data_IF_659602683151
#
_entry.id   IF_659602683151
#
_cell.length_a   1.000
_cell.length_b   1.000
_cell.length_c   1.000
_cell.angle_alpha   90.00
_cell.angle_beta   90.00
_cell.angle_gamma   90.00
#
_symmetry.space_group_name_H-M   'P 1'
#
loop_
_entity.id
_entity.type
_entity.pdbx_description
1 polymer ?
#
# COMPACT_ATOMS: atom_id res chain seq x y z
N UNK A 1 31.18 -12.10 -30.81
CA UNK A 1 30.11 -11.57 -30.87
C UNK A 1 29.08 -12.09 -30.44
N UNK A 2 28.58 -13.56 -29.82
CA UNK A 2 27.85 -14.57 -29.63
C UNK A 2 27.30 -14.24 -28.15
N UNK A 3 27.99 -13.78 -27.59
CA UNK A 3 28.07 -13.49 -26.21
C UNK A 3 27.07 -11.97 -25.71
N UNK A 4 27.91 -11.27 -26.45
CA UNK A 4 27.31 -9.75 -26.43
C UNK A 4 25.86 -10.15 -26.67
N UNK A 5 25.24 -11.02 -27.74
CA UNK A 5 23.96 -11.06 -28.38
C UNK A 5 23.13 -11.92 -26.99
N UNK A 6 23.53 -13.01 -26.90
CA UNK A 6 23.09 -13.44 -24.77
C UNK A 6 22.98 -12.64 -24.27
N UNK A 7 23.71 -11.45 -23.68
CA UNK A 7 23.84 -10.64 -22.69
C UNK A 7 22.39 -9.93 -23.20
N UNK A 8 22.57 -9.22 -24.00
CA UNK A 8 21.42 -8.55 -25.20
C UNK A 8 19.97 -9.22 -25.04
N UNK A 9 19.45 -10.55 -24.23
CA UNK A 9 18.33 -10.85 -24.35
C UNK A 9 18.70 -11.86 -23.01
N UNK A 10 19.22 -11.27 -21.75
CA UNK A 10 18.97 -11.60 -20.52
C UNK A 10 19.97 -12.82 -19.75
N UNK A 11 20.48 -13.57 -20.98
CA UNK A 11 21.46 -14.76 -20.57
C UNK A 11 22.78 -14.50 -20.40
N UNK A 12 23.16 -14.66 -18.86
CA UNK A 12 24.75 -14.44 -18.40
C UNK A 12 24.74 -12.63 -17.99
N UNK A 13 23.61 -11.97 -17.58
CA UNK A 13 23.54 -10.69 -17.36
C UNK A 13 23.97 -10.60 -16.13
N UNK A 14 24.34 -9.40 -15.48
CA UNK A 14 24.33 -9.27 -14.46
C UNK A 14 23.02 -9.99 -13.23
N UNK A 15 23.68 -9.57 -12.19
CA UNK A 15 22.24 -10.18 -10.92
C UNK A 15 22.37 -9.22 -9.65
N UNK A 16 21.11 -9.12 -9.51
CA UNK A 16 20.90 -7.97 -8.49
C UNK A 16 19.72 -9.03 -7.90
N UNK A 17 19.77 -8.15 -6.01
CA UNK A 17 19.54 -8.67 -5.22
C UNK A 17 18.86 -8.16 -3.93
N UNK A 18 17.58 -7.98 -3.65
CA UNK A 18 17.48 -6.75 -2.13
C UNK A 18 17.42 -7.74 -1.30
N UNK A 19 18.29 -7.52 -0.39
CA UNK A 19 17.96 -8.47 0.99
C UNK A 19 17.69 -7.68 1.98
N UNK A 20 16.54 -8.11 2.53
CA UNK A 20 15.51 -7.07 3.60
C UNK A 20 15.88 -7.91 5.02
N UNK A 21 15.98 -7.73 5.82
CA UNK A 21 15.86 -8.15 7.60
C UNK A 21 14.26 -8.60 7.73
N UNK A 22 13.12 -8.14 6.99
CA UNK A 22 12.01 -8.54 7.00
C UNK A 22 10.97 -8.19 6.09
N UNK A 23 9.91 -8.49 6.39
CA UNK A 23 8.93 -7.95 5.17
C UNK A 23 7.62 -7.71 4.95
N UNK A 24 7.33 -6.62 6.61
CA UNK A 24 6.53 -6.00 6.80
C UNK A 24 7.20 -4.96 7.60
N UNK A 25 6.46 -3.62 7.15
CA UNK A 25 6.31 -2.36 7.20
C UNK A 25 5.18 -1.51 7.46
N UNK A 26 5.58 -0.86 8.15
CA UNK A 26 4.17 0.27 8.12
C UNK A 26 4.61 1.30 7.47
N UNK A 27 3.69 2.07 6.69
CA UNK A 27 3.47 3.16 6.07
C UNK A 27 4.16 4.70 6.95
N UNK A 28 5.13 5.25 5.97
CA UNK A 28 6.16 5.79 6.74
C UNK A 28 7.17 5.08 7.73
N UNK A 29 7.36 4.13 7.39
CA UNK A 29 8.65 3.28 7.81
C UNK A 29 9.86 3.26 7.63
N UNK A 30 11.05 3.48 7.74
CA UNK A 30 11.66 3.14 6.56
C UNK A 30 12.39 2.23 7.37
N UNK A 31 13.00 1.55 5.36
CA UNK A 31 13.06 -0.15 5.55
C UNK A 31 14.73 0.22 5.22
N UNK A 32 15.46 -0.75 5.36
CA UNK A 32 16.74 -1.30 5.20
C UNK A 32 17.15 -2.24 5.32
N UNK A 33 18.25 -2.25 4.21
CA UNK A 33 18.80 -3.63 3.99
C UNK A 33 19.67 -3.88 2.96
N UNK A 34 20.43 -4.56 2.02
CA UNK A 34 21.36 -4.48 1.44
C UNK A 34 21.16 -4.55 0.11
N UNK A 35 21.47 -4.55 -0.92
CA UNK A 35 21.82 -4.75 -2.21
C UNK A 35 22.78 -5.45 -2.78
N UNK A 36 22.82 -6.84 -3.24
CA UNK A 36 23.80 -7.71 -3.94
C UNK A 36 23.70 -7.53 -5.05
N UNK A 37 25.28 -7.45 -5.66
CA UNK A 37 24.90 -6.96 -6.57
C UNK A 37 26.29 -8.14 -7.46
N UNK A 38 25.98 -9.11 -8.53
CA UNK A 38 26.83 -10.07 -9.10
C UNK A 38 26.98 -9.64 -10.70
N UNK A 39 28.07 -9.80 -11.00
CA UNK A 39 28.74 -9.61 -12.30
C UNK A 39 28.65 -10.69 -13.37
N UNK A 40 27.86 -10.70 -14.52
CA UNK A 40 27.49 -11.81 -15.30
C UNK A 40 28.68 -12.26 -16.25
N UNK A 41 28.66 -12.91 -17.37
CA UNK A 41 29.78 -13.40 -18.15
C UNK A 41 30.29 -12.12 -19.11
N UNK A 42 30.47 -10.91 -19.18
CA UNK A 42 31.48 -9.62 -19.31
C UNK A 42 31.19 -8.94 -18.83
N UNK A 43 31.97 -7.81 -18.58
CA UNK A 43 32.06 -6.51 -18.10
C UNK A 43 30.87 -6.01 -18.46
N UNK A 44 30.41 -5.11 -17.32
CA UNK A 44 28.75 -4.79 -17.86
C UNK A 44 29.06 -3.27 -17.14
N UNK A 45 28.61 -1.54 -17.72
CA UNK A 45 28.84 -0.52 -17.38
C UNK A 45 27.49 -0.27 -16.93
N UNK A 46 26.84 0.09 -15.36
CA UNK A 46 25.33 0.30 -15.15
C UNK A 46 25.66 1.89 -14.66
N UNK A 47 24.96 2.11 -15.47
CA UNK A 47 24.18 3.54 -15.33
C UNK A 47 23.62 4.26 -14.45
N UNK A 48 22.71 3.27 -13.75
CA UNK A 48 22.60 3.34 -12.16
C UNK A 48 21.43 2.43 -12.00
N UNK A 49 21.70 2.18 -10.08
CA UNK A 49 20.74 1.09 -9.66
C UNK A 49 19.46 2.34 -9.62
N UNK A 50 18.32 1.51 -9.25
CA UNK A 50 17.10 2.11 -8.99
C UNK A 50 16.54 0.85 -8.20
N UNK A 51 15.75 1.87 -6.78
CA UNK A 51 14.46 1.03 -6.43
C UNK A 51 13.40 1.66 -6.53
N UNK A 52 12.20 0.88 -7.09
CA UNK A 52 10.98 1.25 -7.10
C UNK A 52 9.61 0.57 -6.16
N UNK A 53 9.16 1.84 -5.57
CA UNK A 53 7.40 1.19 -4.84
C UNK A 53 6.75 0.95 -5.63
N UNK A 54 5.87 -0.27 -6.05
CA UNK A 54 5.40 -0.86 -6.84
C UNK A 54 3.59 -1.55 -6.33
N UNK A 55 3.07 -0.83 -6.60
CA UNK A 55 1.70 -1.67 -5.99
C UNK A 55 0.74 -2.23 -7.00
N UNK A 56 0.44 -3.96 -6.80
CA UNK A 56 -0.60 -4.33 -7.32
C UNK A 56 -1.62 -4.42 -7.08
N UNK A 57 -3.49 -4.20 -7.25
CA UNK A 57 -4.33 -4.40 -6.77
C UNK A 57 -5.37 -4.89 -7.80
N UNK A 58 -6.27 -5.82 -7.22
CA UNK A 58 -7.49 -6.41 -7.98
C UNK A 58 -8.68 -5.76 -7.29
N UNK A 59 -9.66 -4.97 -7.43
CA UNK A 59 -10.93 -4.52 -7.40
C UNK A 59 -12.09 -4.59 -8.18
N UNK A 60 -13.44 -5.29 -7.75
CA UNK A 60 -14.77 -5.68 -8.60
C UNK A 60 -14.94 -3.70 -8.48
N UNK A 61 -15.53 -3.63 -9.86
CA UNK A 61 -16.38 -2.76 -10.69
C UNK A 61 -17.75 -3.52 -11.14
N UNK A 62 -19.23 -3.01 -10.71
CA UNK A 62 -19.74 -3.46 -11.20
C UNK A 62 -20.04 -5.69 -11.09
N UNK A 63 -19.92 -6.22 -12.03
CA UNK A 63 -19.73 -7.75 -12.41
C UNK A 63 -18.39 -8.11 -12.54
N UNK A 64 -17.24 -7.40 -12.71
CA UNK A 64 -16.22 -7.59 -13.26
C UNK A 64 -15.29 -7.15 -12.15
N UNK A 65 -14.24 -7.92 -12.72
CA UNK A 65 -13.16 -7.86 -11.62
C UNK A 65 -11.43 -6.72 -12.57
N UNK A 66 -11.71 -5.93 -12.20
CA UNK A 66 -10.73 -4.47 -12.62
C UNK A 66 -9.23 -5.36 -11.95
N UNK A 67 -7.96 -4.85 -12.38
CA UNK A 67 -6.56 -4.63 -12.03
C UNK A 67 -5.84 -3.63 -12.29
N UNK A 68 -5.59 -2.73 -10.92
CA UNK A 68 -4.63 -1.76 -10.79
C UNK A 68 -3.02 -1.89 -10.85
N UNK A 69 -2.23 -1.57 -11.07
CA UNK A 69 -0.98 -1.21 -11.02
C UNK A 69 -0.16 0.19 -10.89
N UNK A 70 0.67 0.46 -10.15
CA UNK A 70 0.52 1.59 -9.55
C UNK A 70 2.20 1.62 -9.26
N UNK A 71 3.11 2.57 -10.14
CA UNK A 71 4.53 3.21 -9.31
C UNK A 71 3.86 4.37 -8.36
N UNK A 72 4.22 4.35 -6.97
CA UNK A 72 4.27 4.91 -5.60
C UNK A 72 5.20 6.32 -5.77
N UNK A 73 6.07 5.47 -6.08
CA UNK A 73 7.95 5.95 -5.71
C UNK A 73 9.45 5.54 -6.17
N UNK A 74 10.33 5.73 -6.87
CA UNK A 74 11.08 5.78 -7.26
C UNK A 74 12.30 6.71 -7.42
N UNK A 75 13.87 5.96 -6.94
CA UNK A 75 14.85 5.86 -6.07
C UNK A 75 15.80 5.74 -6.52
N UNK A 76 16.92 6.51 -6.85
CA UNK A 76 18.32 6.11 -7.39
C UNK A 76 19.02 5.56 -6.41
N UNK A 77 19.50 4.52 -6.28
CA UNK A 77 20.47 3.86 -4.81
C UNK A 77 22.01 4.10 -5.09
N UNK A 78 22.56 4.28 -6.72
CA UNK A 78 23.80 4.62 -6.62
C UNK A 78 23.90 4.61 -8.13
N UNK A 79 24.79 4.88 -8.89
CA UNK A 79 24.97 5.72 -10.57
C UNK A 79 26.76 5.66 -10.42
N UNK A 80 26.64 5.28 -12.01
CA UNK A 80 28.03 5.08 -12.85
C UNK A 80 29.47 4.47 -12.13
N UNK A 81 28.63 2.70 -12.39
CA UNK A 81 30.46 2.26 -12.35
C UNK A 81 30.25 1.04 -12.84
N UNK A 82 31.30 0.46 -13.25
CA UNK A 82 31.39 -1.03 -14.32
C UNK A 82 31.76 -2.28 -12.85
N UNK A 83 30.78 -3.19 -13.66
CA UNK A 83 30.80 -4.75 -12.82
C UNK A 83 31.48 -5.20 -14.01
N UNK A 84 32.67 -6.10 -13.26
CA UNK A 84 33.61 -7.19 -13.89
C UNK A 84 33.08 -8.31 -14.07
N UNK A 85 33.20 -8.78 -15.48
CA UNK A 85 33.05 -10.52 -15.59
C UNK A 85 33.04 -11.47 -14.17
N UNK A 86 32.09 -12.07 -13.79
CA UNK A 86 31.63 -13.27 -12.66
C UNK A 86 32.28 -12.11 -11.32
N UNK A 87 32.45 -11.16 -11.20
CA UNK A 87 32.98 -10.49 -10.06
C UNK A 87 31.72 -10.41 -9.07
N UNK A 88 32.58 -9.60 -7.92
CA UNK A 88 31.01 -9.55 -6.79
C UNK A 88 31.15 -8.12 -6.31
N UNK A 89 30.44 -7.44 -6.54
CA UNK A 89 30.12 -6.02 -5.82
C UNK A 89 30.42 -6.29 -4.45
N UNK A 90 31.03 -4.39 -3.21
CA UNK A 90 30.57 -4.71 -2.09
C UNK A 90 29.30 -4.36 -2.24
N UNK A 91 28.57 -4.77 -0.94
CA UNK A 91 26.76 -4.68 -0.54
C UNK A 91 26.92 -3.39 -0.86
N UNK A 92 25.48 -2.93 -1.39
CA UNK A 92 25.07 -1.09 -1.30
C UNK A 92 24.35 -0.99 -0.29
N UNK A 93 24.55 -0.72 0.78
CA UNK A 93 23.67 -0.47 1.84
C UNK A 93 22.32 0.14 1.58
N UNK A 94 20.94 0.12 1.70
CA UNK A 94 19.77 0.74 1.15
C UNK A 94 18.90 0.89 2.39
N UNK A 95 18.44 2.19 2.24
CA UNK A 95 17.35 3.45 3.42
C UNK A 95 16.29 3.42 2.49
N UNK A 96 15.31 3.44 2.54
CA UNK A 96 14.31 4.28 1.58
C UNK A 96 13.37 3.86 2.78
N UNK A 97 12.81 5.08 2.96
CA UNK A 97 11.63 5.74 3.46
C UNK A 97 9.95 5.34 2.87
N UNK A 98 8.99 4.09 3.24
CA UNK A 98 7.81 4.35 2.76
C UNK A 98 6.89 5.59 2.96
N UNK A 99 6.11 6.11 1.82
CA UNK A 99 5.62 7.50 1.93
C UNK A 99 3.78 6.93 2.72
N UNK A 100 3.53 8.08 3.57
CA UNK A 100 3.03 7.38 4.53
C UNK A 100 1.62 7.19 4.14
N UNK A 101 0.74 8.00 2.82
CA UNK A 101 -0.17 8.26 2.09
C UNK A 101 -1.04 7.17 1.43
N UNK A 102 0.18 6.15 1.50
CA UNK A 102 -0.56 4.68 0.68
C UNK A 102 -1.31 3.65 1.19
N UNK A 103 -2.14 3.14 0.26
CA UNK A 103 -2.50 1.76 0.52
C UNK A 103 -1.92 0.98 1.73
N UNK A 104 -2.49 0.54 2.26
CA UNK A 104 -2.29 -0.76 3.07
C UNK A 104 -2.80 -1.96 2.58
N UNK A 105 -1.55 -3.16 2.55
CA UNK A 105 -1.33 -4.53 1.80
C UNK A 105 -2.84 -5.36 2.05
N UNK A 106 -3.63 -5.86 2.00
CA UNK A 106 -4.49 -6.61 1.91
C UNK A 106 -4.34 -8.04 0.96
N UNK A 107 -5.76 -9.10 0.90
CA UNK A 107 -5.56 -10.08 0.39
C UNK A 107 -5.61 -9.80 -1.15
N UNK A 108 -5.76 -8.69 -1.62
CA UNK A 108 -5.98 -7.85 -2.97
C UNK A 108 -4.76 -7.12 -3.74
N UNK A 109 -4.65 -6.21 -2.17
CA UNK A 109 -3.64 -5.44 -2.88
C UNK A 109 -2.34 -5.72 -2.00
N UNK A 110 -1.16 -5.78 -2.83
CA UNK A 110 0.26 -6.50 -2.78
C UNK A 110 1.23 -5.19 -3.26
N UNK A 111 2.36 -5.28 -2.48
CA UNK A 111 3.64 -4.52 -3.11
C UNK A 111 4.98 -5.14 -2.92
N UNK A 112 5.57 -4.42 -3.81
CA UNK A 112 6.80 -4.87 -4.71
C UNK A 112 7.83 -3.74 -4.80
N UNK A 113 8.84 -4.29 -4.07
CA UNK A 113 10.34 -3.30 -4.45
C UNK A 113 10.86 -3.97 -4.95
N UNK A 114 11.62 -3.18 -6.44
CA UNK A 114 11.70 -3.33 -7.77
C UNK A 114 12.44 -3.03 -7.63
N UNK A 115 13.74 -3.52 -7.49
CA UNK A 115 15.28 -2.96 -7.49
C UNK A 115 16.01 -3.39 -9.14
N UNK A 116 16.30 -2.74 -9.32
CA UNK A 116 16.84 -2.80 -10.99
C UNK A 116 18.23 -2.19 -11.09
N UNK A 117 18.80 -2.81 -12.32
CA UNK A 117 20.76 -2.03 -12.83
C UNK A 117 20.22 -1.71 -14.53
N UNK A 118 20.55 -0.40 -14.53
CA UNK A 118 20.20 0.07 -15.63
C UNK A 118 21.34 0.07 -16.37
N UNK A 119 21.63 -0.79 -17.63
CA UNK A 119 23.17 -1.51 -17.93
C UNK A 119 22.81 -1.10 -19.53
N UNK A 120 23.93 -0.68 -19.88
CA UNK A 120 24.42 0.10 -21.17
C UNK A 120 24.05 -1.32 -22.30
N UNK A 121 23.15 -0.97 -23.50
CA UNK A 121 22.76 -1.91 -24.51
C UNK A 121 22.68 -3.63 -23.96
N UNK A 122 22.25 -3.44 -23.18
CA UNK A 122 21.50 -4.86 -22.14
C UNK A 122 20.24 -5.17 -21.46
N UNK A 123 19.81 -6.31 -21.74
CA UNK A 123 18.04 -6.31 -19.89
C UNK A 123 18.80 -5.88 -19.02
N UNK A 124 18.10 -4.90 -18.48
CA UNK A 124 18.18 -4.55 -17.20
C UNK A 124 18.27 -5.75 -16.43
N UNK A 125 18.97 -6.30 -15.50
CA UNK A 125 18.73 -7.26 -14.56
C UNK A 125 17.71 -6.53 -13.21
N UNK A 126 16.77 -7.26 -12.84
CA UNK A 126 15.71 -6.98 -12.00
C UNK A 126 15.94 -8.04 -10.51
N UNK A 127 15.10 -7.43 -9.85
CA UNK A 127 14.82 -8.04 -8.82
C UNK A 127 13.32 -7.76 -8.04
N UNK A 128 12.71 -8.34 -7.53
CA UNK A 128 11.25 -8.24 -6.73
C UNK A 128 10.75 -8.60 -5.72
N UNK A 129 10.71 -7.71 -4.32
CA UNK A 129 10.69 -8.20 -2.86
C UNK A 129 9.20 -7.90 -2.60
N UNK A 130 8.66 -8.91 -2.31
CA UNK A 130 7.24 -8.50 -2.56
C UNK A 130 6.96 -8.02 -0.42
N UNK A 131 6.49 -6.94 -0.28
CA UNK A 131 6.02 -6.46 1.21
C UNK A 131 4.94 -6.13 1.69
N UNK A 132 4.60 -6.46 2.58
CA UNK A 132 3.13 -6.01 3.46
C UNK A 132 2.96 -4.79 4.23
N UNK A 133 3.08 -3.96 3.67
CA UNK A 133 2.61 -2.31 4.42
C UNK A 133 1.34 -2.40 5.07
N UNK A 134 1.90 -2.35 6.32
CA UNK A 134 1.17 -2.37 7.56
C UNK A 134 0.35 -0.72 7.54
N UNK A 135 -0.89 -0.50 8.45
CA UNK A 135 -0.85 1.06 7.96
C UNK A 135 -0.38 1.79 9.17
N UNK A 136 0.24 3.32 9.00
CA UNK A 136 0.97 4.03 9.48
C UNK A 136 0.19 4.45 10.97
N UNK A 137 0.94 4.47 11.89
CA UNK A 137 0.63 5.33 13.52
C UNK A 137 -1.09 5.31 13.46
N UNK A 138 -0.95 6.49 12.90
CA UNK A 138 -2.12 7.67 12.83
C UNK A 138 -3.27 6.68 12.59
N UNK A 139 -3.59 6.18 11.16
CA UNK A 139 -3.86 5.28 10.92
C UNK A 139 -4.72 4.05 11.65
N UNK A 140 -3.65 3.05 11.88
CA UNK A 140 -4.02 2.56 12.82
C UNK A 140 -4.42 2.41 14.19
N UNK A 141 -4.38 3.50 15.03
CA UNK A 141 -4.81 4.13 15.90
C UNK A 141 -6.31 3.81 15.60
N UNK A 142 -6.80 4.35 14.70
CA UNK A 142 -7.98 5.08 14.06
C UNK A 142 -8.80 3.59 13.76
N UNK A 143 -8.47 3.05 13.20
CA UNK A 143 -8.58 1.34 12.89
C UNK A 143 -9.09 0.43 13.98
N UNK A 144 -8.19 0.79 15.35
CA UNK A 144 -8.31 0.00 15.97
C UNK A 144 -9.39 0.19 17.28
N UNK A 145 -9.69 1.87 17.08
CA UNK A 145 -10.83 2.20 17.62
C UNK A 145 -12.18 1.44 16.73
N UNK A 146 -12.20 1.33 15.66
CA UNK A 146 -13.05 0.63 14.85
C UNK A 146 -13.34 -0.62 15.70
N UNK A 147 -11.97 -1.54 15.54
CA UNK A 147 -11.99 -3.04 15.21
C UNK A 147 -12.00 -3.48 16.59
N UNK A 148 -11.44 -2.62 17.86
CA UNK A 148 -11.07 -3.72 19.23
C UNK A 148 -11.87 -2.79 20.17
N UNK A 149 -12.30 -0.96 20.25
CA UNK A 149 -13.14 -0.55 21.06
C UNK A 149 -14.59 -0.56 20.26
N UNK A 150 -14.93 -0.44 19.09
CA UNK A 150 -16.49 -0.08 18.67
C UNK A 150 -16.84 -1.85 18.32
N UNK A 151 -15.72 -2.44 18.20
CA UNK A 151 -16.08 -3.88 18.09
C UNK A 151 -17.07 -4.41 17.09
N UNK A 152 -16.37 -3.38 15.70
CA UNK A 152 -16.73 -4.07 14.32
C UNK A 152 -15.25 -4.73 14.21
N UNK A 153 -15.92 -5.85 12.93
CA UNK A 153 -15.07 -6.81 12.62
C UNK A 153 -14.72 -6.93 11.32
N UNK A 154 -13.36 -6.88 10.72
CA UNK A 154 -13.40 -6.33 9.08
C UNK A 154 -13.43 -7.69 8.64
N UNK A 155 -14.00 -7.50 7.16
CA UNK A 155 -14.20 -8.24 6.87
C UNK A 155 -12.58 -9.47 5.84
N UNK A 156 -13.12 -10.41 5.62
CA UNK A 156 -11.60 -11.41 5.08
C UNK A 156 -11.00 -10.76 3.96
N UNK A 157 -12.59 -10.52 2.84
CA UNK A 157 -12.11 -9.97 1.43
C UNK A 157 -12.39 -8.95 1.46
N UNK A 158 -11.96 -7.47 2.14
CA UNK A 158 -11.84 -6.58 1.72
C UNK A 158 -10.82 -5.64 2.17
N UNK A 159 -10.55 -4.10 1.57
CA UNK A 159 -9.31 -3.38 1.71
C UNK A 159 -9.06 -3.53 -0.07
N UNK A 160 -9.76 -3.83 -1.12
CA UNK A 160 -9.41 -3.10 -2.44
C UNK A 160 -9.24 -1.92 -2.80
N UNK A 161 -8.12 -1.62 -3.65
CA UNK A 161 -7.24 -0.06 -4.12
C UNK A 161 -7.96 -0.27 -5.64
N UNK A 162 -8.43 0.89 -5.69
CA UNK A 162 -9.59 1.22 -7.14
C UNK A 162 -8.26 2.25 -8.01
N UNK A 163 -7.14 1.98 -7.26
CA UNK A 163 -6.50 3.13 -8.20
C UNK A 163 -6.56 4.76 -7.27
N UNK A 164 -7.44 5.15 -6.80
CA UNK A 164 -8.02 6.22 -5.77
C UNK A 164 -7.79 5.73 -4.59
N UNK A 165 -8.65 5.12 -3.88
CA UNK A 165 -9.02 5.17 -2.56
C UNK A 165 -8.87 3.24 -2.00
N UNK A 166 -8.71 3.27 -0.79
CA UNK A 166 -9.08 1.79 -0.24
C UNK A 166 -10.23 1.50 0.82
N UNK A 167 -11.17 1.03 0.06
CA UNK A 167 -12.35 0.58 1.11
C UNK A 167 -12.12 -0.53 2.10
N UNK A 168 -12.88 -0.26 3.30
CA UNK A 168 -12.42 -1.66 4.53
C UNK A 168 -14.00 -1.56 5.12
N UNK A 169 -14.80 -3.08 4.86
CA UNK A 169 -15.46 -3.39 4.96
C UNK A 169 -15.84 -3.73 6.72
N UNK A 170 -16.85 -3.23 7.36
CA UNK A 170 -17.14 -4.24 8.57
C UNK A 170 -18.19 -4.53 8.89
N UNK A 171 -17.79 -5.49 9.72
CA UNK A 171 -19.68 -6.03 10.32
C UNK A 171 -19.98 -5.95 12.17
N UNK A 172 -20.63 -5.14 12.48
CA UNK A 172 -20.71 -4.99 13.66
C UNK A 172 -20.94 -6.13 14.97
N UNK A 173 -20.12 -6.47 16.11
CA UNK A 173 -19.86 -7.87 16.60
C UNK A 173 -20.50 -7.31 17.96
N UNK A 174 -20.41 -5.97 18.81
CA UNK A 174 -20.94 -5.25 19.75
C UNK A 174 -21.66 -3.89 19.50
N UNK A 175 -21.25 -2.87 19.54
CA UNK A 175 -21.41 -1.44 19.10
C UNK A 175 -22.35 -1.58 17.73
N UNK A 176 -23.75 -0.96 17.67
CA UNK A 176 -24.66 -0.99 16.78
C UNK A 176 -24.94 -2.38 15.89
N UNK A 177 -24.67 -3.53 16.70
CA UNK A 177 -25.09 -4.76 16.47
C UNK A 177 -26.77 -4.96 16.31
N UNK A 178 -27.10 -5.65 15.03
CA UNK A 178 -28.41 -5.11 15.33
C UNK A 178 -28.93 -3.85 14.75
N UNK A 179 -28.25 -2.94 14.43
CA UNK A 179 -28.66 -1.69 14.12
C UNK A 179 -28.36 -1.46 12.42
N UNK A 180 -26.75 -1.60 12.43
CA UNK A 180 -26.18 -1.93 11.08
C UNK A 180 -25.88 -3.04 10.52
N UNK A 181 -26.05 -3.42 9.48
CA UNK A 181 -25.61 -4.54 8.48
C UNK A 181 -24.33 -4.45 8.46
N UNK A 182 -23.45 -3.51 7.98
CA UNK A 182 -22.21 -3.12 7.64
C UNK A 182 -21.71 -1.41 8.33
N UNK A 183 -20.22 -1.85 8.06
CA UNK A 183 -20.18 0.06 7.97
C UNK A 183 -18.63 -0.10 7.10
N UNK A 184 -18.74 0.55 6.21
CA UNK A 184 -17.60 0.66 4.68
C UNK A 184 -17.13 2.17 5.36
N UNK A 185 -15.68 1.94 5.00
CA UNK A 185 -14.88 3.16 5.55
C UNK A 185 -13.71 2.91 5.05
N UNK A 186 -13.23 4.45 4.09
CA UNK A 186 -12.29 4.43 3.28
C UNK A 186 -11.81 5.76 4.37
N UNK A 187 -10.27 5.19 4.61
CA UNK A 187 -9.23 5.42 5.49
C UNK A 187 -8.34 6.30 4.57
N UNK A 188 -8.32 8.12 5.00
CA UNK A 188 -7.07 8.88 4.26
C UNK A 188 -6.37 9.19 5.00
N UNK A 189 -5.07 9.06 5.16
CA UNK A 189 -4.13 9.96 5.91
C UNK A 189 -3.79 11.33 5.28
N UNK A 190 -3.78 11.92 6.35
CA UNK A 190 -3.05 13.46 5.57
C UNK A 190 -2.33 14.41 6.34
N UNK A 191 -1.52 15.17 6.35
CA UNK A 191 -0.99 15.90 7.26
C UNK A 191 -1.26 16.13 8.74
N UNK A 192 -2.60 16.58 8.17
CA UNK A 192 -2.88 17.53 9.88
C UNK A 192 -4.33 16.61 10.37
N UNK A 193 -4.49 15.27 9.72
CA UNK A 193 -5.18 14.14 10.73
C UNK A 193 -5.53 12.77 9.54
N UNK A 194 -6.17 12.10 9.76
CA UNK A 194 -6.87 11.14 8.92
C UNK A 194 -8.55 11.17 8.72
N UNK A 195 -8.45 11.39 7.55
CA UNK A 195 -10.04 11.63 6.81
C UNK A 195 -10.59 10.54 6.76
N UNK A 196 -11.42 10.17 6.97
CA UNK A 196 -12.43 9.25 7.01
C UNK A 196 -13.33 9.19 6.11
N UNK A 197 -13.72 8.84 5.31
CA UNK A 197 -15.23 8.65 4.52
C UNK A 197 -16.13 7.25 5.17
N UNK A 198 -17.51 7.42 5.62
CA UNK A 198 -17.85 5.97 5.99
C UNK A 198 -19.17 5.79 5.64
N UNK A 199 -19.74 5.03 5.17
CA UNK A 199 -21.03 3.93 5.01
C UNK A 199 -21.62 3.69 5.55
N UNK A 200 -22.86 4.35 5.90
CA UNK A 200 -23.39 4.02 7.34
C UNK A 200 -25.09 3.27 6.42
N UNK A 201 -25.44 2.28 6.63
CA UNK A 201 -26.21 1.53 5.40
C UNK A 201 -26.64 0.22 6.62
N UNK A 202 -27.96 -0.39 6.11
CA UNK A 202 -28.65 -1.44 6.39
C UNK A 202 -28.40 -2.60 5.07
N UNK A 203 -27.87 -2.22 4.18
CA UNK A 203 -27.43 -2.89 3.07
C UNK A 203 -26.21 -2.30 2.55
N UNK A 204 -25.73 -4.06 2.21
CA UNK A 204 -24.00 -3.25 1.77
C UNK A 204 -24.14 -3.31 0.21
N UNK A 205 -23.62 -1.96 -0.59
CA UNK A 205 -23.63 -1.56 -1.76
C UNK A 205 -22.53 -1.21 -2.22
N UNK A 206 -21.40 -0.97 -1.37
CA UNK A 206 -20.37 -0.77 -1.98
C UNK A 206 -19.76 0.49 -2.38
N UNK A 207 -18.69 1.22 -1.56
CA UNK A 207 -18.19 2.92 -1.36
C UNK A 207 -17.53 2.79 -3.61
N UNK A 208 -17.00 1.90 -3.37
CA UNK A 208 -16.22 1.60 -4.97
C UNK A 208 -17.37 2.34 -5.96
N UNK A 209 -17.96 1.54 -5.91
CA UNK A 209 -19.55 1.75 -6.69
C UNK A 209 -19.89 3.22 -7.09
N UNK A 210 -19.30 4.52 -6.31
CA UNK A 210 -20.12 5.80 -5.83
C UNK A 210 -18.97 6.55 -5.85
N UNK A 211 -17.58 6.36 -6.22
CA UNK A 211 -16.41 7.12 -6.03
C UNK A 211 -15.94 7.44 -8.19
N UNK A 212 -16.33 6.85 -8.45
CA UNK A 212 -16.57 7.14 -10.32
C UNK A 212 -17.37 8.08 -10.58
N UNK A 213 -18.25 8.57 -10.65
CA UNK A 213 -18.71 9.92 -11.09
C UNK A 213 -19.91 10.95 -10.37
N UNK A 214 -20.02 10.81 -9.05
CA UNK A 214 -21.02 11.56 -8.31
C UNK A 214 -21.15 11.39 -7.16
N UNK A 215 -20.35 12.93 -6.59
CA UNK A 215 -20.58 13.93 -5.51
C UNK A 215 -21.92 13.98 -4.36
N UNK A 216 -23.01 13.00 -5.15
CA UNK A 216 -24.07 13.35 -4.75
C UNK A 216 -24.17 12.65 -4.14
N UNK A 217 -23.38 12.42 -2.65
CA UNK A 217 -23.75 12.21 -1.56
C UNK A 217 -24.75 12.18 -0.51
N UNK A 218 -25.41 11.15 -0.89
CA UNK A 218 -27.11 10.86 -0.23
C UNK A 218 -26.58 10.97 1.43
N UNK A 219 -27.62 10.96 2.17
CA UNK A 219 -27.63 11.25 3.63
C UNK A 219 -26.75 9.64 4.29
N UNK A 220 -26.39 9.05 3.67
CA UNK A 220 -25.47 7.18 4.12
C UNK A 220 -24.06 7.63 3.69
N UNK A 221 -23.85 8.58 3.56
CA UNK A 221 -22.26 9.28 3.14
C UNK A 221 -21.74 10.26 4.49
N UNK A 222 -20.85 9.91 5.42
CA UNK A 222 -20.67 10.78 6.19
C UNK A 222 -18.55 10.85 5.82
N UNK A 223 -18.30 12.33 5.80
CA UNK A 223 -17.24 12.59 5.78
C UNK A 223 -16.42 13.08 7.55
N UNK A 224 -15.58 12.59 7.55
CA UNK A 224 -15.02 13.07 8.94
C UNK A 224 -13.85 13.49 9.27
N UNK A 225 -12.93 14.34 9.60
CA UNK A 225 -11.45 14.12 9.80
C UNK A 225 -11.18 14.05 11.37
N UNK A 226 -10.38 13.28 11.52
CA UNK A 226 -9.93 13.33 13.15
C UNK A 226 -8.73 14.08 13.43
N UNK A 227 -8.56 14.88 13.50
CA UNK A 227 -7.04 15.70 13.70
C UNK A 227 -6.30 15.38 14.21
N UNK A 228 -4.68 15.25 14.20
CA UNK A 228 -3.97 14.81 15.05
C UNK A 228 -3.46 14.76 16.33
N UNK A 229 -4.57 15.52 16.87
CA UNK A 229 -4.53 16.28 18.25
C UNK A 229 -5.64 15.61 18.72
N UNK A 230 -6.13 14.85 18.52
CA UNK A 230 -7.06 13.59 18.82
C UNK A 230 -7.18 12.23 18.10
N UNK A 231 -5.92 11.95 17.77
CA UNK A 231 -5.33 10.63 17.00
C UNK A 231 -4.77 10.41 18.58
N UNK A 232 -4.88 10.30 19.39
CA UNK A 232 -4.34 10.06 20.94
C UNK A 232 -4.04 8.55 21.55
N UNK A 233 -5.16 7.89 21.19
CA UNK A 233 -5.58 6.90 21.88
C UNK A 233 -7.01 5.76 21.33
N UNK A 234 -6.67 4.77 21.36
CA UNK A 234 -8.12 4.00 20.29
C UNK A 234 -9.15 4.42 21.27
N UNK A 235 -9.01 4.23 22.26
CA UNK A 235 -10.77 4.51 23.75
C UNK A 235 -11.55 5.55 22.59
N UNK A 236 -10.38 7.19 22.57
CA UNK A 236 -10.71 8.24 23.03
C UNK A 236 -11.19 8.58 21.52
N UNK A 237 -10.58 7.58 20.34
CA UNK A 237 -11.17 8.14 19.10
C UNK A 237 -12.68 7.42 19.07
N UNK A 238 -12.75 6.14 19.56
CA UNK A 238 -13.62 5.12 20.01
C UNK A 238 -14.86 6.30 20.15
N UNK A 239 -14.93 7.01 21.51
CA UNK A 239 -16.04 7.34 22.06
C UNK A 239 -16.45 8.71 20.78
N UNK A 240 -15.69 9.36 20.06
CA UNK A 240 -16.03 10.26 19.04
C UNK A 240 -16.59 9.80 18.13
N UNK A 241 -16.18 8.47 17.63
CA UNK A 241 -17.00 7.84 16.82
C UNK A 241 -18.18 7.14 16.46
N UNK A 242 -18.30 6.78 18.09
CA UNK A 242 -19.61 6.42 18.42
C UNK A 242 -20.60 7.45 18.73
N UNK A 243 -20.84 8.48 19.30
CA UNK A 243 -21.04 9.64 19.27
C UNK A 243 -21.50 9.73 17.73
N UNK A 244 -20.60 10.28 16.72
CA UNK A 244 -20.91 10.07 14.94
C UNK A 244 -21.69 9.06 14.87
N UNK A 245 -21.55 7.85 14.69
CA UNK A 245 -22.27 6.76 14.11
C UNK A 245 -23.38 6.77 14.88
N UNK A 246 -23.73 6.89 15.70
CA UNK A 246 -24.81 7.18 16.77
C UNK A 246 -26.35 8.20 16.24
N UNK A 247 -25.58 9.78 16.23
CA UNK A 247 -26.23 10.71 15.28
C UNK A 247 -26.66 10.28 13.82
N UNK A 248 -25.36 10.19 13.22
CA UNK A 248 -25.53 10.04 11.38
C UNK A 248 -26.77 8.74 11.93
N UNK A 249 -26.63 7.62 12.17
CA UNK A 249 -27.64 6.52 12.16
C UNK A 249 -29.21 7.27 12.75
N UNK A 250 -29.42 8.15 13.22
CA UNK A 250 -30.69 8.56 13.74
C UNK A 250 -31.18 9.43 12.38
N UNK A 251 -30.36 9.73 12.10
CA UNK A 251 -30.89 10.46 10.51
C UNK A 251 -31.84 10.15 9.51
N UNK A 252 -30.87 8.91 9.23
CA UNK A 252 -31.33 7.77 8.33
C UNK A 252 -32.34 6.86 8.34
N UNK A 253 -32.57 6.42 9.48
CA UNK A 253 -33.91 5.28 10.05
C UNK A 253 -34.58 6.48 11.71
#
# INVERSE_FOLDING_TARGET
MFRKVLTGIGIGSARVDLVLAKSKFAAGERITGELQIKGGILDQKVDQVYLKLVLTSSFRKDKQVQQVTREFDHETLAAGFEIAAGGQMQPIPVSYTLPEDIPVSTFSTKYYLVTGLDVAMAVDPKDNDLIEVLPGCRQAIVMQAIEKELGFRRKQRTGEYNGRVQEFEYYPTSFMRGKLDELEVVYLPQRDGVRLYLQIDKKARGLIGLLASDWDLDERHVSVLIPNGQITAPAEVASRLADLLEREYRKIF
#
